data_IF_310334092125
#
_entry.id   IF_310334092125
#
_cell.length_a   1.000
_cell.length_b   1.000
_cell.length_c   1.000
_cell.angle_alpha   90.00
_cell.angle_beta   90.00
_cell.angle_gamma   90.00
#
_symmetry.space_group_name_H-M   'P 1'
#
loop_
_entity.id
_entity.type
_entity.pdbx_description
1 polymer ?
#
# COMPACT_ATOMS: atom_id res chain seq x y z
N UNK A 1 37.12 -43.35 -7.94
CA UNK A 1 36.68 -41.84 -8.09
C UNK A 1 35.37 -42.27 -9.27
N UNK A 2 34.74 -42.30 -9.17
CA UNK A 2 33.46 -42.66 -10.31
C UNK A 2 32.42 -42.87 -9.63
N UNK A 3 31.92 -42.74 -8.31
CA UNK A 3 30.45 -42.64 -7.73
C UNK A 3 30.25 -41.60 -7.03
N UNK A 4 30.96 -40.65 -6.32
CA UNK A 4 30.53 -39.20 -6.11
C UNK A 4 30.37 -38.32 -7.44
N UNK A 5 30.23 -38.47 -8.88
CA UNK A 5 30.11 -37.18 -9.71
C UNK A 5 28.60 -37.93 -10.22
N UNK A 6 27.87 -38.98 -10.03
CA UNK A 6 26.52 -39.28 -10.58
C UNK A 6 25.98 -38.60 -9.42
N UNK A 7 25.73 -38.56 -8.35
CA UNK A 7 24.72 -37.89 -7.16
C UNK A 7 24.90 -36.35 -7.45
N UNK A 8 25.97 -35.50 -7.71
CA UNK A 8 26.08 -34.01 -8.53
C UNK A 8 24.85 -33.86 -9.12
N UNK A 9 25.12 -34.98 -10.20
CA UNK A 9 24.05 -34.47 -11.57
C UNK A 9 22.80 -34.85 -11.58
N UNK A 10 22.41 -35.71 -10.47
CA UNK A 10 20.78 -35.65 -10.25
C UNK A 10 19.96 -34.77 -9.76
N UNK A 11 21.03 -34.18 -8.43
CA UNK A 11 20.25 -32.89 -8.03
C UNK A 11 20.17 -30.99 -8.45
N UNK A 12 20.76 -31.20 -9.47
CA UNK A 12 20.50 -30.18 -10.20
C UNK A 12 19.25 -29.81 -11.44
N UNK A 13 18.66 -31.28 -11.51
CA UNK A 13 17.51 -31.19 -12.79
C UNK A 13 16.22 -31.59 -11.96
N UNK A 14 16.23 -31.15 -10.34
CA UNK A 14 15.00 -31.29 -9.93
C UNK A 14 14.07 -30.02 -9.63
N UNK A 15 14.96 -29.32 -9.60
CA UNK A 15 14.95 -27.53 -8.91
C UNK A 15 14.09 -26.58 -9.80
N UNK A 16 14.00 -26.52 -10.92
CA UNK A 16 13.58 -26.11 -12.44
C UNK A 16 12.42 -26.09 -13.10
N UNK A 17 11.45 -26.21 -12.64
CA UNK A 17 9.95 -26.25 -13.34
C UNK A 17 8.61 -26.87 -12.29
N UNK A 18 8.53 -25.85 -11.55
CA UNK A 18 7.23 -25.50 -10.69
C UNK A 18 6.75 -24.27 -10.72
N UNK A 19 6.96 -23.81 -12.23
CA UNK A 19 6.09 -22.59 -12.48
C UNK A 19 4.71 -22.87 -11.73
N UNK A 20 4.15 -22.94 -10.72
CA UNK A 20 3.04 -22.44 -10.32
C UNK A 20 2.45 -21.43 -11.05
N UNK A 21 1.42 -21.77 -11.91
CA UNK A 21 0.29 -20.71 -12.16
C UNK A 21 -0.59 -20.88 -11.44
N UNK A 22 -0.74 -19.73 -10.11
CA UNK A 22 -1.61 -19.60 -9.29
C UNK A 22 -2.42 -18.44 -10.50
N UNK A 23 -3.98 -19.15 -10.74
CA UNK A 23 -4.95 -19.12 -11.36
C UNK A 23 -5.77 -17.95 -10.04
N UNK A 24 -5.35 -16.73 -10.50
CA UNK A 24 -5.84 -15.80 -9.79
C UNK A 24 -7.88 -16.10 -10.43
N UNK A 25 -8.49 -16.69 -9.44
CA UNK A 25 -9.80 -16.66 -9.85
C UNK A 25 -10.36 -14.62 -9.13
N UNK A 26 -10.03 -14.21 -10.02
CA UNK A 26 -10.19 -12.86 -9.13
C UNK A 26 -11.77 -12.76 -9.34
N UNK A 27 -12.92 -12.57 -8.83
CA UNK A 27 -14.30 -11.90 -9.06
C UNK A 27 -14.38 -10.88 -9.75
N UNK A 28 -14.46 -10.51 -10.79
CA UNK A 28 -14.33 -8.83 -11.28
C UNK A 28 -16.07 -8.40 -10.50
N UNK A 29 -15.71 -7.37 -9.74
CA UNK A 29 -16.74 -6.44 -9.58
C UNK A 29 -16.82 -5.20 -10.12
N UNK A 30 -17.50 -4.77 -10.88
CA UNK A 30 -18.14 -3.44 -11.38
C UNK A 30 -18.76 -3.03 -11.00
N UNK A 31 -19.72 -1.45 -10.43
CA UNK A 31 -20.53 -0.49 -10.31
C UNK A 31 -21.23 0.33 -11.39
N UNK A 32 -22.37 -0.01 -11.18
CA UNK A 32 -23.24 1.39 -12.54
C UNK A 32 -24.05 1.77 -11.44
N UNK A 33 -23.44 3.41 -11.59
CA UNK A 33 -24.84 4.37 -11.64
C UNK A 33 -24.57 5.66 -12.14
N UNK A 34 -25.82 6.34 -12.16
CA UNK A 34 -26.45 7.61 -12.86
C UNK A 34 -25.48 8.68 -12.33
N UNK A 35 -24.74 9.78 -13.01
CA UNK A 35 -24.48 10.80 -12.50
C UNK A 35 -25.38 11.97 -12.33
N UNK A 36 -25.22 13.29 -12.05
CA UNK A 36 -26.13 14.13 -11.99
C UNK A 36 -26.27 14.80 -13.36
N UNK A 37 -25.86 14.06 -13.83
CA UNK A 37 -25.99 15.24 -15.49
C UNK A 37 -26.71 14.00 -16.27
N UNK A 38 -27.02 12.71 -15.64
CA UNK A 38 -27.84 11.79 -15.81
C UNK A 38 -27.05 10.62 -16.82
N UNK A 39 -25.82 10.55 -16.75
CA UNK A 39 -25.02 9.63 -17.09
C UNK A 39 -24.57 8.47 -16.66
N UNK A 40 -24.71 7.56 -17.39
CA UNK A 40 -24.24 6.21 -16.41
C UNK A 40 -22.77 5.74 -16.69
N UNK A 41 -22.44 5.81 -15.37
CA UNK A 41 -20.95 5.59 -14.94
C UNK A 41 -20.92 4.05 -14.64
N UNK A 42 -19.66 3.98 -14.75
CA UNK A 42 -18.63 1.97 -14.64
C UNK A 42 -17.99 2.19 -13.86
N UNK A 43 -17.38 1.95 -12.86
CA UNK A 43 -16.81 2.07 -11.67
C UNK A 43 -15.97 0.96 -11.08
N UNK A 44 -14.70 0.77 -10.52
CA UNK A 44 -13.96 -0.18 -9.76
C UNK A 44 -14.47 0.42 -8.33
N UNK A 45 -14.83 1.51 -8.20
CA UNK A 45 -14.95 1.64 -6.91
C UNK A 45 -16.91 2.05 -6.81
N UNK A 46 -17.69 2.05 -5.50
CA UNK A 46 -19.00 2.46 -5.42
C UNK A 46 -19.29 3.78 -5.47
N UNK A 47 -20.50 4.70 -6.05
CA UNK A 47 -20.40 5.91 -5.61
C UNK A 47 -20.78 6.49 -3.90
N UNK A 48 -19.80 7.65 -3.32
CA UNK A 48 -19.93 7.16 -1.82
C UNK A 48 -21.80 7.75 -1.28
N UNK A 49 -22.08 8.48 -2.87
CA UNK A 49 -23.49 9.24 -2.22
C UNK A 49 -25.01 9.39 -3.64
N UNK A 50 -24.95 8.22 -4.13
CA UNK A 50 -25.88 7.58 -5.02
C UNK A 50 -25.99 6.10 -5.42
N UNK A 51 -27.52 5.61 -5.23
CA UNK A 51 -27.81 4.14 -5.48
C UNK A 51 -26.97 3.52 -6.47
N UNK A 52 -26.64 2.85 -6.44
CA UNK A 52 -25.89 1.58 -7.76
C UNK A 52 -26.49 0.17 -7.34
N UNK A 53 -25.60 -0.28 -8.78
CA UNK A 53 -25.63 -1.55 -9.22
C UNK A 53 -24.41 -2.19 -8.76
N UNK A 54 -24.06 -3.30 -8.08
CA UNK A 54 -22.90 -3.88 -8.08
C UNK A 54 -23.20 -4.96 -9.08
N UNK A 55 -22.06 -5.20 -9.56
CA UNK A 55 -22.04 -6.26 -10.48
C UNK A 55 -20.91 -7.16 -10.84
N UNK A 56 -21.31 -8.60 -10.05
CA UNK A 56 -20.01 -9.65 -9.81
C UNK A 56 -20.06 -9.83 -11.40
N UNK A 57 -19.28 -10.18 -12.09
CA UNK A 57 -18.94 -11.24 -12.79
C UNK A 57 -17.84 -12.80 -11.85
N UNK A 58 -18.37 -14.18 -11.55
CA UNK A 58 -18.13 -15.58 -11.23
C UNK A 58 -17.17 -15.88 -12.48
N UNK A 59 -16.19 -17.06 -12.07
CA UNK A 59 -15.71 -17.67 -12.80
C UNK A 59 -16.99 -18.68 -13.17
N UNK A 60 -16.61 -18.78 -14.43
CA UNK A 60 -18.00 -19.62 -15.78
C UNK A 60 -18.85 -18.69 -15.87
N UNK A 61 -18.69 -17.44 -16.02
CA UNK A 61 -19.41 -15.97 -17.17
C UNK A 61 -20.66 -16.07 -15.63
N UNK A 62 -21.26 -16.37 -14.93
CA UNK A 62 -22.00 -16.23 -13.93
C UNK A 62 -22.65 -15.16 -13.32
N UNK A 63 -23.21 -14.11 -14.03
CA UNK A 63 -23.39 -12.77 -13.60
C UNK A 63 -24.45 -12.48 -12.69
N UNK A 64 -23.87 -11.96 -11.22
CA UNK A 64 -24.78 -11.31 -9.92
C UNK A 64 -24.95 -10.07 -10.24
N UNK A 65 -25.95 -9.56 -9.85
CA UNK A 65 -26.47 -7.95 -9.47
C UNK A 65 -27.57 -7.72 -8.12
N UNK A 66 -26.86 -6.59 -7.58
CA UNK A 66 -26.95 -6.33 -6.33
C UNK A 66 -27.22 -4.77 -6.61
N UNK A 67 -28.40 -4.22 -6.01
CA UNK A 67 -29.15 -2.76 -5.71
C UNK A 67 -28.85 -2.66 -4.55
N UNK A 68 -28.05 -1.40 -4.50
CA UNK A 68 -27.72 -0.91 -2.97
C UNK A 68 -28.41 0.65 -3.53
N UNK A 69 -28.93 0.76 -2.57
CA UNK A 69 -29.86 2.34 -2.24
C UNK A 69 -28.58 3.28 -1.99
N UNK A 70 -29.40 4.61 -2.05
CA UNK A 70 -28.56 5.90 -1.48
C UNK A 70 -28.35 5.82 -0.01
N UNK A 71 -28.94 5.46 0.58
CA UNK A 71 -28.98 5.46 2.38
C UNK A 71 -27.79 4.81 2.74
N UNK A 72 -28.20 3.49 2.23
CA UNK A 72 -26.74 1.97 2.41
C UNK A 72 -25.43 2.94 1.69
N UNK A 73 -25.14 3.32 0.50
CA UNK A 73 -24.35 3.70 0.23
C UNK A 73 -23.29 4.83 0.91
N UNK A 74 -24.69 5.75 1.53
CA UNK A 74 -23.79 7.09 2.31
C UNK A 74 -23.50 6.02 3.69
N UNK A 75 -24.03 5.32 4.48
CA UNK A 75 -23.42 4.56 5.05
C UNK A 75 -22.29 4.10 4.90
N UNK A 76 -22.17 3.45 4.32
CA UNK A 76 -20.91 2.42 3.74
C UNK A 76 -19.63 3.56 3.77
N UNK A 77 -19.98 4.50 2.53
CA UNK A 77 -18.97 5.87 2.55
C UNK A 77 -18.69 6.08 3.70
N UNK A 78 -19.74 6.58 4.50
CA UNK A 78 -18.83 7.31 6.07
C UNK A 78 -18.33 5.76 6.92
N UNK A 79 -18.65 4.74 6.88
CA UNK A 79 -17.40 4.21 7.25
C UNK A 79 -16.31 3.42 6.81
N UNK A 80 -16.34 3.58 5.45
CA UNK A 80 -15.22 3.95 4.79
C UNK A 80 -14.07 4.74 4.91
N UNK A 81 -14.90 6.25 5.34
CA UNK A 81 -14.29 7.48 5.07
C UNK A 81 -14.03 7.32 6.69
N UNK A 82 -14.53 6.74 7.48
CA UNK A 82 -13.76 6.61 9.20
C UNK A 82 -12.89 5.70 9.48
N UNK A 83 -12.50 4.81 8.74
CA UNK A 83 -11.59 3.53 8.73
C UNK A 83 -10.27 3.98 7.68
N UNK A 84 -10.49 4.88 6.73
CA UNK A 84 -9.42 5.40 6.05
C UNK A 84 -8.70 6.59 7.14
N UNK A 85 -9.91 7.20 7.38
CA UNK A 85 -8.86 8.30 8.58
C UNK A 85 -8.25 7.66 10.00
N UNK A 86 -8.92 6.25 10.49
CA UNK A 86 -8.20 5.73 11.08
C UNK A 86 -7.12 5.65 10.75
N UNK A 87 -6.90 4.55 9.66
CA UNK A 87 -5.58 4.11 9.21
C UNK A 87 -4.47 5.55 9.00
N UNK A 88 -5.34 6.66 8.10
CA UNK A 88 -4.06 7.19 8.23
C UNK A 88 -3.43 7.93 9.49
N UNK A 89 -4.24 8.40 10.26
CA UNK A 89 -3.69 8.69 11.72
C UNK A 89 -2.89 7.60 12.27
N UNK A 90 -3.16 6.12 12.67
CA UNK A 90 -1.97 4.98 12.59
C UNK A 90 -0.26 5.54 11.95
N UNK A 91 -0.94 5.90 10.72
CA UNK A 91 0.01 6.41 9.92
C UNK A 91 1.24 7.87 10.32
N UNK A 92 0.62 8.32 10.73
CA UNK A 92 0.64 9.61 11.07
C UNK A 92 1.66 9.86 12.57
N UNK A 93 0.86 8.67 13.41
CA UNK A 93 1.58 8.44 14.69
C UNK A 93 2.74 7.90 14.48
N UNK A 94 2.84 6.70 13.75
CA UNK A 94 4.04 5.90 13.27
C UNK A 94 5.06 6.96 12.64
N UNK A 95 4.69 7.79 11.83
CA UNK A 95 5.64 8.64 10.93
C UNK A 95 6.42 10.26 12.31
N UNK A 96 5.45 9.87 13.44
CA UNK A 96 5.71 11.27 14.01
C UNK A 96 6.70 10.65 14.82
N UNK A 97 6.55 9.48 15.57
CA UNK A 97 8.15 8.54 16.38
C UNK A 97 8.78 8.11 15.44
N UNK A 98 8.94 8.07 13.95
CA UNK A 98 10.29 7.71 13.59
C UNK A 98 10.59 8.99 13.09
N UNK A 99 10.34 10.48 13.26
CA UNK A 99 10.42 11.52 12.91
C UNK A 99 11.10 11.76 14.35
N UNK A 100 10.29 11.61 15.21
CA UNK A 100 11.05 12.27 16.27
C UNK A 100 12.48 11.43 17.15
N UNK A 101 12.80 10.07 16.45
CA UNK A 101 13.54 9.14 16.49
C UNK A 101 15.08 10.00 15.72
N UNK A 102 14.52 9.97 14.37
CA UNK A 102 15.40 10.53 13.34
C UNK A 102 15.91 11.44 13.89
N UNK A 103 15.42 12.67 14.46
CA UNK A 103 15.89 13.85 15.17
C UNK A 103 16.79 14.04 16.43
N UNK A 104 16.35 12.66 16.86
CA UNK A 104 16.91 12.00 18.15
C UNK A 104 18.63 11.98 17.79
N UNK A 105 18.68 11.20 16.92
CA UNK A 105 19.93 10.28 16.58
C UNK A 105 20.56 11.32 15.88
N UNK A 106 20.16 12.47 14.48
CA UNK A 106 20.71 13.27 13.79
C UNK A 106 21.44 14.21 15.24
N UNK A 107 20.44 14.97 16.41
CA UNK A 107 21.39 15.97 16.71
C UNK A 107 22.17 15.33 17.95
N UNK A 108 22.13 13.65 18.63
CA UNK A 108 23.26 13.51 19.31
C UNK A 108 24.20 12.97 18.82
N UNK A 109 24.57 11.96 17.57
CA UNK A 109 25.30 11.43 17.48
C UNK A 109 26.74 12.49 16.58
N UNK A 110 27.74 12.89 16.99
CA UNK A 110 28.23 13.67 16.22
C UNK A 110 29.21 13.04 14.64
N UNK A 111 28.97 11.56 14.52
CA UNK A 111 29.20 11.14 13.24
C UNK A 111 28.11 10.07 12.29
N UNK A 112 27.30 10.36 11.48
CA UNK A 112 26.91 9.43 10.92
C UNK A 112 26.66 8.85 9.53
N UNK A 113 26.96 7.67 9.51
CA UNK A 113 27.32 6.93 8.63
C UNK A 113 26.14 6.47 7.57
N UNK A 114 26.06 6.86 6.45
CA UNK A 114 25.10 6.51 5.61
C UNK A 114 25.50 5.88 4.25
N UNK A 115 24.98 5.71 3.49
CA UNK A 115 24.86 4.54 2.50
C UNK A 115 24.26 5.32 1.06
N UNK A 116 24.95 6.00 0.36
CA UNK A 116 24.72 6.84 -0.81
C UNK A 116 24.75 6.00 -1.95
N UNK A 117 24.40 5.40 -3.08
CA UNK A 117 24.91 4.51 -4.43
C UNK A 117 25.25 3.38 -3.80
N UNK A 118 25.39 3.26 -3.04
CA UNK A 118 26.04 1.47 -2.27
C UNK A 118 27.39 2.00 -1.89
N UNK A 119 27.62 3.37 -1.90
CA UNK A 119 28.91 3.52 -1.30
C UNK A 119 28.58 4.00 0.10
N UNK A 120 29.47 3.78 1.39
CA UNK A 120 29.39 4.21 2.52
C UNK A 120 29.93 5.68 2.84
N UNK A 121 29.78 6.50 3.52
CA UNK A 121 30.74 7.34 3.99
C UNK A 121 29.96 8.51 4.97
N UNK A 122 30.59 9.41 5.70
CA UNK A 122 29.65 9.96 6.70
C UNK A 122 28.99 11.55 6.39
N UNK A 123 28.19 11.82 6.95
CA UNK A 123 26.98 12.88 6.68
C UNK A 123 28.10 13.86 7.00
N UNK A 124 28.29 15.18 6.49
CA UNK A 124 28.85 16.62 6.54
C UNK A 124 28.13 17.02 7.64
N UNK A 125 28.79 18.17 8.32
CA UNK A 125 28.12 19.37 9.37
C UNK A 125 26.40 20.00 8.18
N UNK A 126 26.48 20.56 6.77
CA UNK A 126 25.63 21.18 5.85
C UNK A 126 24.74 19.92 6.22
N UNK A 127 24.86 18.89 5.40
CA UNK A 127 24.22 17.88 5.52
C UNK A 127 23.49 17.44 6.57
N UNK A 128 23.56 17.14 7.79
CA UNK A 128 23.15 17.09 9.20
C UNK A 128 22.27 17.96 9.02
N UNK A 129 22.44 19.10 9.13
CA UNK A 129 21.48 20.09 9.12
C UNK A 129 20.55 20.46 8.38
N UNK A 130 20.96 19.73 7.12
CA UNK A 130 19.54 20.05 6.52
C UNK A 130 18.68 18.73 6.69
N UNK A 131 19.58 17.86 7.04
CA UNK A 131 18.29 16.57 7.56
C UNK A 131 17.55 17.07 9.19
N UNK A 132 18.34 17.48 9.87
CA UNK A 132 17.26 18.37 10.98
C UNK A 132 16.01 18.96 10.79
N UNK A 133 16.45 19.98 9.62
CA UNK A 133 15.38 20.88 8.64
C UNK A 133 14.14 19.97 8.20
N UNK A 134 14.52 18.84 7.75
CA UNK A 134 13.92 18.34 6.70
C UNK A 134 12.80 17.31 8.09
N UNK A 135 13.65 16.84 8.67
CA UNK A 135 13.07 15.84 9.99
C UNK A 135 11.80 16.55 10.53
N UNK A 136 12.32 18.18 10.92
CA UNK A 136 11.39 19.08 12.01
C UNK A 136 10.53 19.55 11.04
N UNK A 137 10.45 19.31 9.74
CA UNK A 137 8.67 19.31 8.73
C UNK A 137 8.17 18.47 8.80
N UNK A 138 8.67 17.39 8.53
CA UNK A 138 8.12 16.20 9.10
C UNK A 138 7.61 15.69 10.70
N UNK A 139 8.15 16.23 11.44
CA UNK A 139 7.59 16.22 13.11
C UNK A 139 6.55 17.47 12.86
N UNK A 140 6.65 18.18 11.85
CA UNK A 140 5.35 19.26 12.18
C UNK A 140 3.86 19.22 11.18
N UNK A 141 4.31 17.94 10.53
CA UNK A 141 3.25 17.02 9.65
C UNK A 141 2.69 16.42 10.38
N UNK A 142 3.49 15.08 10.67
CA UNK A 142 2.81 14.19 11.36
C UNK A 142 2.42 14.00 12.62
N UNK A 143 3.58 14.70 13.77
CA UNK A 143 3.01 14.66 15.22
C UNK A 143 1.63 15.86 15.32
N UNK A 144 0.60 15.88 14.44
CA UNK A 144 0.04 16.24 15.00
C UNK A 144 -1.48 15.94 14.77
N UNK A 145 -2.35 15.15 15.50
CA UNK A 145 -3.95 14.36 15.14
C UNK A 145 -4.80 15.12 13.76
N UNK A 146 -5.51 14.27 13.29
CA UNK A 146 -5.85 14.65 11.97
C UNK A 146 -7.22 15.20 11.97
#
# INVERSE_FOLDING_TARGET
MKLTQKFIMAICCFFIATSIYASDNAEKVTYKWKDDNGIIQYTERPPKSKAYEKITVKTGGAREVTQVSEEEAVMSAKDESQSDLDELNKANERNCKVSQQNLQVLQQMARIRVTENGEERILSPEEKQERISETQKQIDIYCKPL
#
